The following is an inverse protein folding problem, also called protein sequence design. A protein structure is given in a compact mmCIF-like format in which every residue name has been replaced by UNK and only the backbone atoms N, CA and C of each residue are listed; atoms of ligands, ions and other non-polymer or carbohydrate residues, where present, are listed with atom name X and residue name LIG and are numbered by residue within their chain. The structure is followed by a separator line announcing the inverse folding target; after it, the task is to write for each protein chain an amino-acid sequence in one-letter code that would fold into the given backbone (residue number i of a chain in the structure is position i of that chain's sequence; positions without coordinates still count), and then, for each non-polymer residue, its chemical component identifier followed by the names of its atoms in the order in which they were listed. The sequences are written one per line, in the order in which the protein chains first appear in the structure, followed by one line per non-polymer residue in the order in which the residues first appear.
data_IF_695022422709
#
_entry.id   IF_695022422709
#
_cell.length_a   1.000
_cell.length_b   1.000
_cell.length_c   1.000
_cell.angle_alpha   90.00
_cell.angle_beta   90.00
_cell.angle_gamma   90.00
#
_symmetry.space_group_name_H-M   'P 1'
#
loop_
_entity.id
_entity.type
_entity.pdbx_description
1 polymer ?
#
# COMPACT_ATOMS: atom_id res chain seq x y z
N UNK A 1 -19.30 -8.86 16.85
CA UNK A 1 -20.52 -9.01 16.75
C UNK A 1 -21.49 -7.61 16.24
N UNK A 2 -21.77 -7.26 14.89
CA UNK A 2 -22.79 -6.72 14.73
C UNK A 2 -24.62 -6.74 14.51
N UNK A 3 -24.72 -7.89 15.50
CA UNK A 3 -26.30 -8.02 15.73
C UNK A 3 -26.33 -7.29 17.13
N UNK A 4 -26.13 -6.58 17.62
CA UNK A 4 -26.28 -5.64 18.73
C UNK A 4 -26.82 -4.58 18.02
N UNK A 5 -27.07 -3.21 19.05
CA UNK A 5 -27.20 -1.77 19.04
C UNK A 5 -25.90 -1.59 18.97
N UNK A 6 -24.94 -1.76 20.01
CA UNK A 6 -23.58 -1.43 19.50
C UNK A 6 -22.93 -2.69 19.49
N UNK A 7 -22.16 -2.56 18.25
CA UNK A 7 -21.11 -3.24 17.52
C UNK A 7 -19.79 -3.48 18.62
N UNK A 8 -19.69 -5.42 18.75
CA UNK A 8 -18.48 -5.66 19.78
C UNK A 8 -17.66 -6.13 19.37
N UNK A 9 -16.15 -5.61 20.10
CA UNK A 9 -15.40 -6.98 19.47
C UNK A 9 -15.79 -8.59 20.35
N UNK A 10 -15.87 -9.06 19.40
CA UNK A 10 -16.33 -10.67 20.63
C UNK A 10 -15.02 -11.59 20.56
N UNK A 11 -14.16 -11.47 19.52
CA UNK A 11 -12.49 -12.56 19.64
C UNK A 11 -12.10 -12.81 18.39
N UNK A 12 -10.55 -13.29 18.68
CA UNK A 12 -10.41 -13.76 17.06
C UNK A 12 -9.23 -14.86 17.64
N UNK A 13 -8.98 -15.68 16.93
CA UNK A 13 -8.28 -16.89 16.34
C UNK A 13 -7.50 -16.23 15.44
N UNK A 14 -5.69 -17.57 15.70
CA UNK A 14 -5.26 -17.05 14.69
C UNK A 14 -4.33 -19.24 14.66
N UNK A 15 -3.62 -18.83 13.55
CA UNK A 15 -3.06 -19.82 12.91
C UNK A 15 -1.87 -20.03 12.04
N UNK A 16 -0.70 -20.41 11.82
CA UNK A 16 -0.03 -20.38 10.75
C UNK A 16 -0.60 -20.62 9.36
N UNK A 17 -0.23 -19.75 8.36
CA UNK A 17 -0.81 -19.88 6.98
C UNK A 17 -0.58 -21.29 6.50
N UNK A 18 -1.38 -21.41 5.67
CA UNK A 18 -1.12 -23.22 4.82
C UNK A 18 -1.03 -22.89 3.51
N UNK A 19 -0.60 -21.38 2.66
CA UNK A 19 -0.41 -21.39 1.04
C UNK A 19 0.50 -21.97 0.82
N UNK A 20 1.60 -22.51 1.53
CA UNK A 20 2.63 -23.28 1.04
C UNK A 20 2.27 -24.66 0.77
N UNK A 21 1.32 -25.38 1.90
CA UNK A 21 0.72 -26.79 1.83
C UNK A 21 -0.45 -26.38 0.35
N UNK A 22 -0.53 -25.71 0.04
CA UNK A 22 -1.68 -25.79 -1.32
C UNK A 22 -3.04 -25.82 -0.79
N UNK A 23 -3.44 -25.36 0.62
CA UNK A 23 -4.59 -25.13 0.63
C UNK A 23 -4.55 -24.40 2.11
N UNK A 24 -5.52 -23.15 1.56
CA UNK A 24 -5.27 -21.97 2.88
C UNK A 24 -6.47 -22.33 3.51
N UNK A 25 -7.61 -23.46 3.22
CA UNK A 25 -8.74 -23.74 4.44
C UNK A 25 -8.01 -24.58 5.54
N UNK A 26 -6.33 -24.89 5.67
CA UNK A 26 -6.33 -25.78 6.84
C UNK A 26 -5.96 -24.57 7.64
N UNK A 27 -5.10 -23.57 7.86
CA UNK A 27 -5.08 -22.42 8.00
C UNK A 27 -6.36 -21.72 8.71
N UNK A 28 -7.16 -21.41 7.98
CA UNK A 28 -8.42 -20.54 8.31
C UNK A 28 -8.76 -21.74 9.24
N UNK A 29 -9.45 -22.84 9.48
CA UNK A 29 -9.78 -23.67 10.10
C UNK A 29 -8.79 -23.33 11.29
N UNK A 30 -7.79 -24.06 11.48
CA UNK A 30 -6.74 -23.59 12.57
C UNK A 30 -7.12 -22.45 13.24
N UNK A 31 -7.30 -21.08 12.71
CA UNK A 31 -7.77 -19.77 13.22
C UNK A 31 -8.81 -20.04 13.89
N UNK A 32 -9.84 -20.36 13.42
CA UNK A 32 -11.38 -20.60 13.77
C UNK A 32 -11.83 -21.43 14.94
N UNK A 33 -10.76 -22.88 15.05
CA UNK A 33 -10.96 -24.11 16.48
C UNK A 33 -10.06 -22.83 17.57
N UNK A 34 -8.80 -22.29 16.81
CA UNK A 34 -8.25 -21.65 18.09
C UNK A 34 -9.06 -20.08 18.73
N UNK A 35 -10.17 -19.43 17.79
CA UNK A 35 -10.98 -18.78 18.55
C UNK A 35 -12.28 -19.15 19.56
N UNK A 36 -12.41 -20.71 18.59
CA UNK A 36 -13.51 -21.36 19.43
C UNK A 36 -13.03 -21.43 21.08
N UNK A 37 -11.59 -22.42 20.98
CA UNK A 37 -11.14 -22.39 22.16
C UNK A 37 -10.75 -21.07 22.84
N UNK A 38 -10.64 -20.27 22.71
CA UNK A 38 -10.47 -19.08 23.12
C UNK A 38 -11.83 -18.73 24.00
N UNK A 39 -12.98 -18.91 23.41
CA UNK A 39 -14.48 -18.35 23.76
C UNK A 39 -15.01 -19.62 24.41
N UNK A 40 -14.12 -20.99 24.77
CA UNK A 40 -15.25 -21.78 25.45
C UNK A 40 -16.60 -22.39 24.29
N UNK A 41 -16.56 -22.29 23.36
CA UNK A 41 -17.13 -22.89 22.58
C UNK A 41 -17.12 -23.93 21.51
N UNK A 42 -17.79 -24.64 21.20
CA UNK A 42 -17.77 -25.49 20.14
C UNK A 42 -17.39 -25.84 18.84
N UNK A 43 -18.30 -24.74 18.48
CA UNK A 43 -18.40 -24.39 17.12
C UNK A 43 -19.14 -22.84 17.03
N UNK A 44 -18.17 -22.08 15.88
CA UNK A 44 -18.80 -20.97 15.54
C UNK A 44 -19.14 -20.85 14.55
N UNK A 45 -20.46 -19.80 14.82
CA UNK A 45 -21.75 -19.84 13.92
C UNK A 45 -21.43 -18.43 13.94
N UNK A 46 -21.52 -17.45 12.48
CA UNK A 46 -21.75 -16.54 12.17
C UNK A 46 -22.95 -16.25 10.92
N UNK A 47 -23.26 -14.86 11.12
CA UNK A 47 -24.15 -14.51 10.00
C UNK A 47 -23.72 -13.95 9.05
N UNK A 48 -22.28 -14.00 8.72
CA UNK A 48 -21.91 -13.27 7.68
C UNK A 48 -20.22 -13.37 7.35
N UNK A 49 -19.34 -14.08 6.24
CA UNK A 49 -18.13 -14.04 6.37
C UNK A 49 -17.85 -13.30 5.21
N UNK A 50 -16.29 -12.09 5.78
CA UNK A 50 -16.17 -11.40 4.86
C UNK A 50 -14.67 -11.29 4.85
N UNK A 51 -13.75 -11.59 3.99
CA UNK A 51 -12.22 -12.03 3.60
C UNK A 51 -11.39 -10.62 2.63
N UNK A 52 -10.27 -11.10 3.63
CA UNK A 52 -9.02 -10.37 2.46
C UNK A 52 -7.85 -10.90 3.32
N UNK A 53 -7.43 -10.58 1.78
CA UNK A 53 -6.08 -11.76 1.74
C UNK A 53 -4.74 -10.97 1.41
N UNK A 54 -3.98 -11.43 1.23
CA UNK A 54 -2.20 -11.18 0.77
C UNK A 54 -1.58 -12.34 0.46
N UNK A 55 -2.32 -13.98 0.01
CA UNK A 55 -1.98 -14.28 -0.71
C UNK A 55 -1.69 -14.39 -2.40
N UNK A 56 -1.22 -15.30 -3.04
CA UNK A 56 -0.62 -14.96 -4.19
C UNK A 56 0.91 -13.76 -4.76
N UNK A 57 1.01 -13.75 -3.48
CA UNK A 57 2.55 -12.31 -3.50
C UNK A 57 1.67 -10.98 -3.57
N UNK A 58 0.58 -10.64 -3.33
CA UNK A 58 -0.20 -9.52 -3.84
C UNK A 58 -0.57 -9.04 -5.90
N UNK A 59 -0.99 -8.96 -6.32
CA UNK A 59 -1.27 -7.99 -7.25
C UNK A 59 0.10 -7.64 -7.85
N UNK A 60 1.18 -8.03 -8.89
CA UNK A 60 2.27 -7.66 -9.51
C UNK A 60 1.72 -6.78 -10.63
N UNK A 61 2.09 -5.41 -10.74
CA UNK A 61 1.45 -4.19 -11.58
C UNK A 61 2.75 -3.43 -12.39
N UNK A 62 2.66 -3.40 -13.35
CA UNK A 62 3.40 -1.77 -14.12
C UNK A 62 2.53 -1.07 -14.58
N UNK A 63 3.27 -0.01 -14.46
CA UNK A 63 2.02 0.92 -14.58
C UNK A 63 2.89 1.93 -16.00
N UNK A 64 2.49 2.58 -16.95
CA UNK A 64 2.64 3.04 -17.82
C UNK A 64 2.26 4.54 -17.90
N UNK A 65 2.74 5.93 -17.52
CA UNK A 65 1.71 7.03 -17.93
C UNK A 65 3.04 7.80 -19.42
N UNK A 66 2.63 9.19 -19.13
CA UNK A 66 3.05 10.02 -20.25
C UNK A 66 4.50 10.81 -19.40
N UNK A 67 3.75 11.55 -18.62
CA UNK A 67 4.54 12.18 -17.56
C UNK A 67 4.62 11.93 -16.47
N UNK A 68 6.16 11.82 -15.98
CA UNK A 68 6.87 10.98 -14.65
C UNK A 68 5.61 11.76 -13.50
N UNK A 69 5.62 12.67 -13.25
CA UNK A 69 4.96 13.62 -12.28
C UNK A 69 3.60 14.05 -11.96
N UNK A 70 3.27 13.25 -13.19
CA UNK A 70 1.65 13.95 -13.74
C UNK A 70 0.85 12.44 -13.70
N UNK A 71 0.91 11.82 -14.90
CA UNK A 71 -0.05 10.83 -15.24
C UNK A 71 0.70 9.40 -14.87
N UNK A 72 1.94 9.55 -15.04
CA UNK A 72 2.84 8.57 -14.40
C UNK A 72 2.52 8.33 -12.84
N UNK A 73 2.34 9.21 -11.88
CA UNK A 73 2.38 9.71 -10.72
C UNK A 73 0.89 9.25 -10.15
N UNK A 74 -0.35 10.08 -11.34
CA UNK A 74 -2.00 9.48 -10.76
C UNK A 74 -2.36 7.65 -10.69
N UNK A 75 -1.15 7.03 -11.87
CA UNK A 75 -1.75 5.34 -11.96
C UNK A 75 -0.70 4.80 -11.01
N UNK A 76 0.15 5.31 -10.41
CA UNK A 76 0.96 5.31 -9.12
C UNK A 76 0.20 5.07 -8.21
N UNK A 77 -0.29 6.21 -7.87
CA UNK A 77 -1.13 6.42 -6.52
C UNK A 77 -2.62 5.47 -6.70
N UNK A 78 -3.33 5.29 -7.98
CA UNK A 78 -4.26 4.84 -7.92
C UNK A 78 -3.95 2.96 -7.99
N UNK A 79 -3.27 2.44 -8.28
CA UNK A 79 -2.51 1.40 -8.09
C UNK A 79 -1.94 0.78 -6.68
N UNK A 80 -1.30 1.70 -6.00
CA UNK A 80 -1.05 1.55 -4.25
C UNK A 80 -2.36 1.92 -4.12
N UNK A 81 -3.02 2.49 -3.96
CA UNK A 81 -4.25 2.82 -2.93
C UNK A 81 -5.07 1.67 -3.18
N UNK A 82 -5.27 0.93 -4.09
CA UNK A 82 -6.01 -0.17 -4.44
C UNK A 82 -5.73 -1.42 -3.55
N UNK A 83 -4.38 -1.38 -3.54
CA UNK A 83 -3.47 -2.81 -2.94
C UNK A 83 -2.34 -3.24 -3.46
N UNK A 84 -2.36 -2.63 -5.12
CA UNK A 84 -1.16 -3.27 -5.70
C UNK A 84 -0.10 -3.02 -5.35
N UNK A 85 1.07 -4.10 -6.17
CA UNK A 85 2.48 -4.01 -5.84
C UNK A 85 3.31 -3.86 -7.25
N UNK A 86 3.42 -2.53 -7.18
CA UNK A 86 4.14 -1.58 -8.52
C UNK A 86 6.04 -2.32 -8.64
N UNK A 87 6.31 -3.14 -9.82
CA UNK A 87 7.35 -3.57 -9.93
C UNK A 87 7.91 -2.71 -11.34
N UNK A 88 7.50 -2.42 -11.77
CA UNK A 88 8.02 -1.15 -13.02
C UNK A 88 7.12 0.40 -13.06
N UNK A 89 7.57 1.52 -13.43
CA UNK A 89 7.20 2.79 -13.59
C UNK A 89 8.05 2.96 -15.00
N UNK A 90 7.14 3.53 -15.65
CA UNK A 90 7.74 4.30 -16.90
C UNK A 90 6.84 5.41 -17.47
N UNK A 91 7.60 6.63 -17.62
CA UNK A 91 6.66 7.54 -18.58
C UNK A 91 7.48 8.09 -19.44
N UNK A 92 6.66 8.06 -21.10
CA UNK A 92 6.55 8.59 -22.08
C UNK A 92 6.50 6.85 -22.95
N UNK A 93 7.23 7.20 -24.11
CA UNK A 93 7.28 5.70 -24.92
C UNK A 93 8.00 5.16 -24.37
N UNK A 94 7.33 3.50 -24.73
CA UNK A 94 8.05 1.98 -24.21
C UNK A 94 9.47 2.13 -24.96
N UNK A 95 10.64 2.11 -23.98
CA UNK A 95 11.48 1.36 -25.17
C UNK A 95 11.52 -0.57 -25.39
N UNK A 96 13.07 -0.74 -26.07
CA UNK A 96 12.95 -2.13 -26.03
C UNK A 96 13.49 -2.98 -24.49
N UNK A 97 14.05 -1.79 -24.27
CA UNK A 97 14.48 -2.32 -22.35
C UNK A 97 13.26 -2.49 -21.72
N UNK A 98 12.54 -1.13 -21.88
CA UNK A 98 11.22 -1.21 -20.72
C UNK A 98 10.13 -2.64 -21.36
N UNK A 99 10.19 -2.98 -22.51
CA UNK A 99 9.36 -3.85 -22.92
C UNK A 99 10.10 -6.00 -22.62
N UNK A 100 11.76 -5.26 -22.34
CA UNK A 100 12.06 -7.25 -21.64
C UNK A 100 12.06 -7.10 -20.28
N UNK A 101 11.67 -5.83 -19.64
CA UNK A 101 11.73 -5.77 -18.30
C UNK A 101 10.10 -6.07 -17.73
N UNK A 102 9.29 -5.76 -18.73
CA UNK A 102 7.56 -5.86 -18.37
C UNK A 102 7.66 -7.82 -18.71
N UNK A 103 8.32 -7.97 -19.39
CA UNK A 103 8.42 -9.62 -19.73
C UNK A 103 8.88 -10.27 -18.72
N UNK A 104 10.32 -9.64 -18.46
CA UNK A 104 10.84 -10.23 -16.96
C UNK A 104 10.07 -10.64 -15.42
N UNK A 105 9.25 -9.10 -15.52
CA UNK A 105 8.19 -8.89 -14.44
C UNK A 105 7.09 -10.23 -14.22
N UNK A 106 6.58 -9.97 -15.54
CA UNK A 106 5.41 -10.83 -15.81
C UNK A 106 4.56 -10.25 -15.51
N UNK A 107 3.78 -8.94 -15.30
CA UNK A 107 2.73 -8.79 -14.02
C UNK A 107 1.42 -9.09 -14.59
N UNK A 108 0.75 -9.01 -13.51
CA UNK A 108 -0.59 -9.74 -13.26
C UNK A 108 -1.44 -8.61 -13.78
N UNK A 109 -1.04 -7.10 -14.02
CA UNK A 109 -2.26 -6.37 -14.41
C UNK A 109 -1.15 -4.86 -14.87
N UNK A 110 -1.27 -4.84 -16.01
CA UNK A 110 -0.47 -3.78 -16.71
C UNK A 110 -1.80 -2.41 -16.72
N UNK A 111 -1.18 -1.22 -16.16
CA UNK A 111 -2.15 0.27 -16.44
C UNK A 111 -1.61 0.39 -16.79
N UNK A 112 -2.28 1.22 -18.63
CA UNK A 112 -1.81 2.79 -19.43
C UNK A 112 -2.44 3.58 -18.90
N UNK A 113 -1.83 4.83 -18.42
CA UNK A 113 -2.54 5.94 -18.32
C UNK A 113 -1.56 6.90 -19.44
N UNK A 114 -1.98 8.17 -19.63
CA UNK A 114 -1.41 9.21 -20.67
C UNK A 114 -2.52 10.12 -21.23
N UNK A 115 -2.09 11.17 -21.20
CA UNK A 115 -2.31 12.20 -21.32
C UNK A 115 -3.55 12.72 -20.91
N UNK A 116 -3.90 14.48 -20.81
CA UNK A 116 -5.23 14.83 -20.31
C UNK A 116 -5.98 14.54 -21.35
N UNK A 117 -7.40 14.73 -20.94
CA UNK A 117 -8.68 14.61 -21.60
C UNK A 117 -8.62 15.86 -23.05
N UNK A 118 -8.65 15.09 -24.14
CA UNK A 118 -8.62 15.83 -25.23
C UNK A 118 -6.66 16.63 -25.15
N UNK A 119 -5.90 15.95 -25.01
CA UNK A 119 -4.54 16.61 -24.70
C UNK A 119 -3.78 15.34 -25.92
N UNK A 120 -2.59 15.39 -25.45
CA UNK A 120 -1.58 14.54 -26.03
C UNK A 120 -2.52 12.81 -26.39
N UNK A 121 -2.40 12.17 -27.29
CA UNK A 121 -2.78 10.81 -28.00
C UNK A 121 -1.66 9.67 -27.87
N UNK A 122 -0.91 10.10 -28.91
CA UNK A 122 -0.21 9.18 -29.59
C UNK A 122 0.47 8.28 -28.67
N UNK A 123 1.15 8.55 -27.59
CA UNK A 123 2.28 7.84 -26.73
C UNK A 123 1.50 7.03 -26.05
N UNK A 124 0.42 7.07 -25.76
CA UNK A 124 -0.70 5.61 -24.92
C UNK A 124 -1.11 4.86 -25.95
N UNK A 125 -1.43 5.00 -27.40
CA UNK A 125 -1.68 4.49 -28.33
C UNK A 125 -0.27 3.45 -28.77
N UNK A 126 0.80 4.02 -29.09
CA UNK A 126 2.40 3.46 -28.97
C UNK A 126 2.33 2.45 -28.28
N UNK A 127 2.35 2.85 -26.97
CA UNK A 127 2.73 1.80 -25.75
C UNK A 127 1.59 0.48 -25.55
N UNK A 128 0.64 1.09 -25.80
CA UNK A 128 -0.26 0.13 -26.08
C UNK A 128 -0.06 -1.12 -26.55
N UNK A 129 0.23 -1.07 -28.29
CA UNK A 129 0.34 -1.40 -29.46
C UNK A 129 1.36 -2.14 -28.94
N UNK A 130 2.93 -1.85 -28.59
CA UNK A 130 3.92 -2.51 -28.11
C UNK A 130 3.76 -3.49 -26.82
N UNK A 131 2.81 -3.27 -26.06
CA UNK A 131 2.20 -3.89 -24.78
C UNK A 131 1.59 -5.31 -25.61
N UNK A 132 0.78 -5.57 -26.34
CA UNK A 132 -0.20 -6.24 -27.18
C UNK A 132 0.67 -6.95 -28.06
N UNK A 133 1.70 -6.43 -28.66
CA UNK A 133 2.72 -7.40 -29.22
C UNK A 133 3.73 -8.12 -28.37
N UNK A 134 3.82 -7.91 -27.25
CA UNK A 134 4.34 -8.96 -26.80
C UNK A 134 3.95 -10.38 -26.32
N UNK A 135 2.41 -10.55 -26.50
CA UNK A 135 1.91 -11.46 -26.84
C UNK A 135 1.44 -12.10 -25.36
N UNK A 136 1.70 -11.45 -24.18
CA UNK A 136 1.22 -11.75 -22.81
C UNK A 136 -0.18 -11.81 -23.01
N UNK A 137 -0.96 -12.58 -21.73
CA UNK A 137 -1.99 -12.92 -21.93
C UNK A 137 -2.86 -12.27 -20.40
N UNK A 138 -1.49 -11.09 -20.06
CA UNK A 138 -2.22 -10.42 -18.65
C UNK A 138 -3.20 -8.86 -19.30
N UNK A 139 -3.95 -8.93 -18.21
CA UNK A 139 -5.04 -7.46 -18.25
C UNK A 139 -4.63 -6.72 -18.63
N UNK A 140 -5.11 -5.60 -19.55
CA UNK A 140 -5.06 -4.16 -19.41
C UNK A 140 -5.96 -3.23 -18.93
N UNK A 141 -5.61 -2.30 -18.16
CA UNK A 141 -6.52 -1.14 -17.82
C UNK A 141 -5.70 0.12 -18.34
N UNK A 142 -7.11 0.57 -19.31
CA UNK A 142 -6.50 1.81 -19.29
C UNK A 142 -7.38 2.75 -18.88
N UNK A 143 -6.22 4.08 -18.58
CA UNK A 143 -7.13 5.20 -17.34
C UNK A 143 -6.51 6.41 -17.96
N UNK A 144 -6.19 7.00 -19.06
CA UNK A 144 -6.11 7.97 -19.84
C UNK A 144 -7.09 8.81 -20.67
N UNK A 145 -6.64 9.50 -21.22
CA UNK A 145 -7.11 10.48 -22.48
C UNK A 145 -8.24 9.91 -23.44
N UNK A 146 -9.56 10.30 -22.59
CA UNK A 146 -10.75 10.33 -23.12
C UNK A 146 -10.91 9.36 -24.69
N UNK A 147 -10.35 10.08 -25.25
CA UNK A 147 -10.61 10.43 -26.96
C UNK A 147 -9.68 8.90 -27.76
N UNK A 148 -8.71 8.28 -26.59
CA UNK A 148 -8.15 7.20 -27.12
C UNK A 148 -9.25 5.80 -27.00
N UNK A 149 -9.62 6.05 -25.68
CA UNK A 149 -10.62 4.81 -25.52
C UNK A 149 -11.41 3.79 -26.62
N UNK A 150 -11.66 4.17 -27.54
CA UNK A 150 -12.18 3.62 -28.97
C UNK A 150 -11.41 2.93 -29.75
N UNK A 151 -10.07 3.26 -29.92
CA UNK A 151 -8.60 2.94 -30.32
C UNK A 151 -8.32 1.81 -29.64
N UNK A 152 -8.36 2.02 -27.90
CA UNK A 152 -7.93 1.25 -27.23
C UNK A 152 -8.65 -0.58 -27.53
N UNK A 153 -9.81 -0.39 -27.50
CA UNK A 153 -10.79 -1.66 -27.98
C UNK A 153 -10.15 -2.04 -29.34
N UNK A 154 -9.60 -1.12 -30.23
CA UNK A 154 -9.44 -2.19 -31.62
C UNK A 154 -8.17 -2.74 -31.36
N UNK A 155 -7.19 -1.92 -30.42
CA UNK A 155 -5.91 -2.48 -30.24
C UNK A 155 -5.83 -3.72 -29.19
N UNK A 156 -6.72 -3.79 -27.99
CA UNK A 156 -6.70 -5.27 -27.04
C UNK A 156 -8.30 -5.66 -27.86
N UNK A 157 -8.37 -5.69 -29.39
CA UNK A 157 -9.60 -7.16 -29.52
C UNK A 157 -9.49 -8.27 -28.88
N UNK A 158 -10.71 -9.50 -29.08
CA UNK A 158 -11.19 -10.60 -28.75
C UNK A 158 -9.85 -11.22 -29.49
N UNK A 159 -9.11 -10.93 -30.29
CA UNK A 159 -7.71 -11.90 -30.97
C UNK A 159 -6.48 -11.45 -30.39
N UNK A 160 -6.58 -10.28 -29.35
CA UNK A 160 -5.59 -10.19 -28.52
C UNK A 160 -5.53 -11.42 -27.03
N UNK A 161 -6.35 -11.84 -26.75
CA UNK A 161 -6.45 -12.93 -26.07
C UNK A 161 -6.01 -11.59 -24.65
N UNK A 162 -5.78 -10.39 -24.59
CA UNK A 162 -5.83 -9.45 -23.24
C UNK A 162 -7.27 -9.43 -23.07
N UNK A 163 -7.53 -9.36 -21.52
CA UNK A 163 -8.64 -8.12 -20.90
C UNK A 163 -8.36 -7.02 -21.33
N UNK A 164 -9.20 -6.40 -21.40
CA UNK A 164 -9.27 -4.75 -21.36
C UNK A 164 -10.19 -4.06 -20.28
N UNK A 165 -9.87 -2.94 -19.61
CA UNK A 165 -10.21 -2.73 -19.07
C UNK A 165 -10.24 -1.33 -19.19
N UNK A 166 -11.50 -0.32 -19.61
CA UNK A 166 -11.26 1.22 -19.73
C UNK A 166 -12.01 1.89 -18.80
N UNK A 167 -11.52 2.87 -17.83
CA UNK A 167 -11.65 3.46 -16.89
C UNK A 167 -11.55 4.63 -17.51
N UNK A 168 -12.34 5.99 -16.25
CA UNK A 168 -12.11 7.19 -16.76
C UNK A 168 -10.42 7.43 -16.17
N UNK A 169 -10.29 8.77 -16.63
CA UNK A 169 -8.45 8.71 -16.79
C UNK A 169 -8.32 9.65 -15.07
N UNK A 170 -7.17 9.06 -14.71
CA UNK A 170 -6.31 9.06 -13.43
C UNK A 170 -5.99 10.66 -13.55
N UNK A 171 -5.78 10.90 -14.42
CA UNK A 171 -5.42 13.18 -14.60
C UNK A 171 -5.92 13.56 -15.68
N UNK A 172 -7.58 13.97 -15.46
CA UNK A 172 -8.49 14.34 -16.68
C UNK A 172 -7.85 15.87 -17.10
N UNK A 173 -7.55 16.32 -16.15
CA UNK A 173 -6.96 17.55 -16.04
C UNK A 173 -6.27 18.22 -15.60
N UNK A 174 -5.04 19.46 -16.44
CA UNK A 174 -3.59 19.47 -15.41
C UNK A 174 -4.39 19.82 -14.13
N UNK A 175 -3.17 19.60 -12.43
CA UNK A 175 -4.13 19.85 -11.04
C UNK A 175 -4.78 19.01 -11.15
N UNK A 176 -5.92 17.89 -11.43
CA UNK A 176 -6.69 17.07 -11.33
C UNK A 176 -6.11 15.68 -11.26
N UNK A 177 -6.53 15.33 -10.06
CA UNK A 177 -6.21 13.72 -9.96
C UNK A 177 -8.10 12.89 -9.99
N UNK A 178 -7.57 11.75 -10.37
CA UNK A 178 -9.63 11.07 -10.49
C UNK A 178 -9.04 9.79 -10.40
N UNK A 179 -8.19 8.92 -9.13
CA UNK A 179 -7.98 8.10 -8.83
C UNK A 179 -8.84 6.74 -8.57
N UNK A 180 -10.10 7.16 -7.62
CA UNK A 180 -11.27 6.27 -6.98
C UNK A 180 -11.49 5.52 -8.44
N UNK A 181 -12.31 5.96 -9.66
CA UNK A 181 -12.61 4.63 -10.87
C UNK A 181 -11.56 3.37 -10.57
N UNK A 182 -10.15 4.19 -11.24
CA UNK A 182 -9.23 2.97 -11.51
C UNK A 182 -8.51 2.00 -10.08
N UNK A 183 -8.52 2.41 -8.74
CA UNK A 183 -9.14 1.73 -7.74
C UNK A 183 -9.88 0.76 -7.49
N UNK A 184 -10.96 1.12 -7.92
CA UNK A 184 -12.21 -0.08 -7.69
C UNK A 184 -11.70 -1.27 -9.01
N UNK A 185 -11.60 -0.83 -10.02
CA UNK A 185 -11.27 -2.03 -11.12
C UNK A 185 -10.36 -2.49 -11.18
N UNK A 186 -8.45 -2.29 -10.20
CA UNK A 186 -7.49 -2.92 -9.48
C UNK A 186 -7.90 -3.82 -8.41
N UNK A 187 -8.81 -3.54 -7.62
CA UNK A 187 -9.47 -4.43 -7.38
C UNK A 187 -10.36 -5.26 -7.28
N UNK A 188 -11.15 -5.22 -8.21
CA UNK A 188 -11.96 -6.55 -8.77
C UNK A 188 -10.96 -7.17 -9.74
N UNK A 189 -9.80 -6.83 -10.52
CA UNK A 189 -9.06 -7.07 -11.07
C UNK A 189 -8.60 -8.18 -9.71
N UNK A 190 -7.82 -7.80 -8.72
CA UNK A 190 -7.16 -8.47 -8.07
C UNK A 190 -7.76 -9.90 -7.68
N UNK A 191 -9.40 -9.60 -7.18
CA UNK A 191 -10.22 -10.53 -6.53
C UNK A 191 -10.56 -11.85 -8.13
N UNK A 192 -10.29 -11.67 -9.30
CA UNK A 192 -10.46 -12.52 -10.17
C UNK A 192 -8.73 -13.18 -10.38
N UNK A 193 -8.05 -12.82 -9.74
CA UNK A 193 -6.22 -13.07 -9.55
C UNK A 193 -6.42 -14.23 -8.57
N UNK A 194 -6.94 -13.74 -7.64
CA UNK A 194 -6.91 -14.23 -5.91
C UNK A 194 -7.57 -15.50 -5.99
N UNK A 195 -8.88 -15.44 -7.02
CA UNK A 195 -9.78 -16.49 -6.63
C UNK A 195 -9.13 -17.80 -7.50
N UNK A 196 -7.78 -17.49 -8.23
CA UNK A 196 -7.39 -18.45 -9.07
C UNK A 196 -6.17 -19.09 -8.48
N UNK A 197 -5.78 -18.66 -7.25
CA UNK A 197 -5.01 -19.38 -6.03
C UNK A 197 -4.69 -21.08 -5.53
N UNK A 198 -4.34 -21.49 -5.53
CA UNK A 198 -4.65 -23.13 -5.01
C UNK A 198 -5.40 -22.93 -3.46
N UNK A 199 -6.51 -23.37 -3.21
CA UNK A 199 -7.78 -23.28 -2.43
C UNK A 199 -8.33 -22.45 -2.11
N UNK A 200 -8.24 -20.87 -2.74
CA UNK A 200 -8.77 -19.87 -2.82
C UNK A 200 -10.19 -19.99 -3.22
N UNK A 201 -10.69 -20.72 -4.39
CA UNK A 201 -12.06 -20.61 -4.88
C UNK A 201 -13.14 -21.26 -4.13
N UNK A 202 -12.46 -22.10 -2.49
CA UNK A 202 -13.52 -22.81 -1.65
C UNK A 202 -13.35 -21.81 -0.45
N UNK A 203 -12.58 -20.52 -0.70
CA UNK A 203 -12.42 -19.53 0.43
C UNK A 203 -13.94 -18.14 -0.39
N UNK A 204 -13.52 -18.30 -1.56
CA UNK A 204 -14.63 -17.54 -2.21
C UNK A 204 -16.19 -17.81 -2.67
N UNK A 205 -16.34 -19.08 -2.00
CA UNK A 205 -17.84 -19.58 -1.80
C UNK A 205 -17.96 -19.96 -0.32
N UNK A 206 -17.08 -19.28 0.42
CA UNK A 206 -17.74 -19.19 1.87
C UNK A 206 -17.95 -17.84 1.83
N UNK A 207 -17.94 -16.68 1.64
CA UNK A 207 -17.69 -15.59 1.87
C UNK A 207 -18.83 -14.74 1.49
N UNK A 208 -19.55 -13.88 1.73
CA UNK A 208 -20.50 -13.39 1.32
C UNK A 208 -20.25 -11.94 0.84
N UNK A 209 -19.31 -11.42 0.12
CA UNK A 209 -18.74 -10.08 -0.20
C UNK A 209 -17.57 -10.54 -1.16
N UNK A 210 -16.81 -9.76 -2.07
CA UNK A 210 -15.41 -9.78 -2.88
C UNK A 210 -14.27 -9.83 -1.80
N UNK A 211 -13.43 -10.32 -1.91
CA UNK A 211 -12.06 -11.11 -1.64
C UNK A 211 -11.49 -9.83 -2.14
N UNK A 212 -11.02 -8.84 -1.39
CA UNK A 212 -10.12 -7.90 -1.25
C UNK A 212 -8.88 -7.91 -0.78
N UNK A 213 -7.58 -7.09 -1.24
CA UNK A 213 -6.37 -6.91 -0.75
C UNK A 213 -6.57 -6.59 0.52
N UNK A 214 -5.30 -7.06 1.05
CA UNK A 214 -5.60 -6.75 2.69
C UNK A 214 -4.91 -5.56 2.42
N UNK A 215 -4.39 -4.87 1.92
CA UNK A 215 -3.83 -3.02 2.08
C UNK A 215 -5.07 -2.59 1.59
N UNK A 216 -5.67 -2.78 0.22
CA UNK A 216 -6.77 -2.37 -0.36
C UNK A 216 -8.27 -2.30 0.94
N UNK A 217 -8.29 -2.82 1.67
CA UNK A 217 -8.96 -3.27 2.93
C UNK A 217 -8.54 -2.06 4.00
N UNK A 218 -7.42 -2.07 4.29
CA UNK A 218 -7.16 -0.97 5.18
C UNK A 218 -7.29 0.51 4.55
N UNK A 219 -6.92 -0.09 3.34
CA UNK A 219 -7.14 1.94 2.96
C UNK A 219 -9.01 2.35 2.92
N UNK A 220 -9.33 0.83 2.75
CA UNK A 220 -10.94 1.34 2.99
C UNK A 220 -11.49 1.79 4.46
N UNK A 221 -10.41 1.29 5.00
CA UNK A 221 -11.07 0.75 6.91
C UNK A 221 -11.11 2.39 7.05
N UNK A 222 -9.78 3.02 6.74
CA UNK A 222 -9.14 4.44 7.05
C UNK A 222 -9.92 5.59 6.09
N UNK A 223 -10.36 5.37 5.26
CA UNK A 223 -11.62 6.28 4.90
C UNK A 223 -12.78 6.30 5.61
N UNK A 224 -13.42 4.71 5.94
CA UNK A 224 -14.21 4.63 6.89
C UNK A 224 -14.13 5.45 8.24
N UNK A 225 -13.06 5.50 9.04
CA UNK A 225 -12.73 6.42 10.08
C UNK A 225 -12.39 7.41 9.84
N UNK A 226 -11.88 8.02 8.78
CA UNK A 226 -11.62 9.19 8.61
C UNK A 226 -13.18 9.94 8.46
N UNK A 227 -14.11 9.43 8.23
CA UNK A 227 -15.78 10.08 8.11
C UNK A 227 -16.15 10.10 9.43
N UNK A 228 -15.32 9.61 10.14
CA UNK A 228 -16.01 9.60 11.83
C UNK A 228 -15.04 10.52 12.49
N UNK A 229 -13.62 10.38 12.55
CA UNK A 229 -12.52 10.90 13.05
C UNK A 229 -12.12 12.37 12.45
N UNK A 230 -12.14 12.47 11.04
CA UNK A 230 -11.13 13.25 10.47
C UNK A 230 -9.89 12.65 9.91
N UNK A 231 -9.01 14.02 9.65
CA UNK A 231 -7.74 13.54 9.13
C UNK A 231 -7.12 12.89 10.52
N UNK A 232 -6.93 11.35 9.44
CA UNK A 232 -5.84 10.65 10.32
C UNK A 232 -4.79 9.97 9.30
N UNK A 233 -3.96 9.33 9.48
CA UNK A 233 -2.97 8.03 9.06
C UNK A 233 -2.98 6.66 9.88
N UNK A 234 -3.25 5.53 9.26
CA UNK A 234 -2.84 4.02 9.44
C UNK A 234 -1.68 3.45 9.05
N UNK A 235 -0.37 3.63 9.90
CA UNK A 235 0.17 2.32 10.01
C UNK A 235 0.15 0.68 10.30
N UNK A 236 0.48 0.20 8.92
CA UNK A 236 0.33 -1.14 9.31
C UNK A 236 2.24 -1.54 8.96
N UNK A 237 2.70 -2.26 9.92
CA UNK A 237 4.03 -2.84 10.27
C UNK A 237 4.25 -4.03 10.36
N UNK A 238 4.09 -4.47 9.07
CA UNK A 238 4.65 -6.10 9.00
C UNK A 238 5.68 -6.52 9.18
N UNK A 239 6.21 -7.92 9.02
CA UNK A 239 7.29 -8.55 9.42
C UNK A 239 7.61 -8.15 7.81
N UNK A 240 7.49 -8.14 6.61
CA UNK A 240 8.10 -7.84 4.95
C UNK A 240 7.98 -6.84 4.56
N UNK A 241 6.90 -5.91 4.92
CA UNK A 241 6.90 -4.58 4.74
C UNK A 241 6.06 -3.36 5.68
N UNK A 242 6.20 -1.93 5.56
CA UNK A 242 5.49 -1.22 6.05
C UNK A 242 4.51 -0.67 5.42
N UNK A 243 3.39 -0.45 5.30
CA UNK A 243 2.55 0.45 4.93
C UNK A 243 1.97 1.47 5.51
N UNK A 244 1.82 2.63 4.50
CA UNK A 244 1.01 3.96 5.70
C UNK A 244 0.21 4.46 4.61
N UNK A 245 -0.97 4.55 5.23
CA UNK A 245 -2.14 5.21 4.62
C UNK A 245 -2.81 6.47 4.91
N UNK A 246 -3.09 7.71 4.73
CA UNK A 246 -3.72 8.78 5.06
C UNK A 246 -4.71 9.01 4.27
N UNK A 247 -5.48 9.66 5.01
CA UNK A 247 -6.77 10.42 4.37
C UNK A 247 -6.90 11.33 5.37
N UNK A 248 -6.56 12.49 4.82
CA UNK A 248 -5.90 14.04 5.12
C UNK A 248 -5.90 15.11 3.74
N UNK A 249 -6.84 16.42 4.62
CA UNK A 249 -6.71 17.43 3.12
C UNK A 249 -5.90 18.57 3.70
N UNK A 250 -5.33 18.84 2.61
CA UNK A 250 -4.43 20.00 2.50
C UNK A 250 -4.72 21.26 3.86
N UNK A 251 -4.39 21.43 4.31
CA UNK A 251 -4.21 23.29 5.45
C UNK A 251 -4.51 24.36 4.15
N UNK A 252 -5.03 24.93 4.57
CA UNK A 252 -5.14 26.57 3.39
C UNK A 252 -3.74 27.01 2.74
N UNK A 253 -2.75 26.92 4.09
CA UNK A 253 -1.53 27.52 4.04
C UNK A 253 -0.28 26.65 3.02
N UNK A 254 -0.66 25.82 3.19
CA UNK A 254 0.23 24.41 2.33
C UNK A 254 -0.19 24.47 1.33
N UNK A 255 -2.05 24.27 0.72
CA UNK A 255 -2.31 24.16 -0.47
C UNK A 255 -1.87 25.14 -1.15
N UNK A 256 -1.37 26.56 -0.59
CA UNK A 256 -1.24 27.48 -1.73
C UNK A 256 0.56 28.00 -2.05
N UNK A 257 0.97 26.62 -1.15
CA UNK A 257 2.13 26.26 -1.51
C UNK A 257 2.92 25.30 -2.74
N UNK A 258 1.54 24.03 -3.10
CA UNK A 258 1.93 23.00 -3.39
C UNK A 258 2.19 23.22 -5.04
N UNK A 259 3.27 22.54 -4.96
CA UNK A 259 3.63 22.44 -7.01
C UNK A 259 2.70 21.22 -7.14
N UNK A 260 2.33 20.32 -6.94
CA UNK A 260 1.33 19.63 -7.66
C UNK A 260 0.49 18.80 -6.53
N UNK A 261 -0.99 18.27 -7.09
CA UNK A 261 -2.11 17.81 -6.36
C UNK A 261 -1.46 16.83 -5.50
N UNK A 262 -2.00 15.96 -4.15
CA UNK A 262 -2.11 14.64 -3.98
C UNK A 262 -3.66 14.35 -3.45
N UNK A 263 -3.60 13.37 -3.66
CA UNK A 263 -4.76 12.33 -3.29
C UNK A 263 -5.02 12.31 -2.39
N UNK A 264 -6.46 12.83 -1.73
CA UNK A 264 -7.07 12.84 -0.55
C UNK A 264 -6.46 11.40 0.31
N UNK A 265 -6.75 10.56 -0.29
CA UNK A 265 -6.39 9.12 0.21
C UNK A 265 -5.30 8.86 -0.59
N UNK A 266 -4.21 8.39 0.26
CA UNK A 266 -2.66 8.13 -0.41
C UNK A 266 -2.14 7.02 0.94
N UNK A 267 -1.75 5.74 0.04
CA UNK A 267 -1.16 4.85 0.22
C UNK A 267 0.50 4.57 -0.41
N UNK A 268 1.62 4.52 1.07
CA UNK A 268 3.07 4.15 0.66
C UNK A 268 3.30 3.24 0.99
N UNK A 269 4.48 2.08 0.33
CA UNK A 269 4.58 0.74 0.56
C UNK A 269 5.67 0.92 0.35
N UNK A 270 6.36 0.80 2.10
CA UNK A 270 7.84 1.02 1.95
C UNK A 270 8.52 -0.86 2.41
N UNK A 271 8.97 -0.96 0.91
CA UNK A 271 9.16 -2.94 0.95
C UNK A 271 10.84 -2.91 1.85
N UNK A 272 11.51 -2.26 2.11
CA UNK A 272 12.70 -2.64 3.23
C UNK A 272 12.76 -2.14 4.38
N UNK A 273 11.29 -1.57 4.58
CA UNK A 273 11.04 -1.83 6.12
C UNK A 273 10.17 -2.79 7.09
N UNK A 274 10.22 -4.05 6.41
CA UNK A 274 9.50 -4.82 7.15
C UNK A 274 10.66 -5.62 8.27
N UNK A 275 9.77 -5.57 9.65
CA UNK A 275 11.04 -5.61 11.08
C UNK A 275 11.56 -7.01 11.35
N UNK A 276 10.67 -8.00 10.48
CA UNK A 276 11.10 -9.62 10.02
C UNK A 276 12.24 -10.32 8.60
N UNK A 277 11.22 -10.25 7.78
CA UNK A 277 12.15 -10.66 6.41
C UNK A 277 12.78 -9.23 5.96
N UNK A 278 12.77 -8.08 6.02
CA UNK A 278 13.27 -7.69 5.45
C UNK A 278 14.51 -6.58 7.16
N UNK A 279 14.16 -7.30 7.93
CA UNK A 279 14.93 -6.71 9.29
C UNK A 279 16.57 -6.27 8.98
N UNK A 280 17.41 -6.63 8.31
CA UNK A 280 17.98 -5.90 7.81
C UNK A 280 18.72 -5.04 7.14
N UNK A 281 17.66 -4.60 6.03
CA UNK A 281 17.32 -3.32 5.51
C UNK A 281 16.87 -2.05 6.48
N UNK A 282 16.12 -2.51 7.87
CA UNK A 282 15.84 -1.85 8.97
C UNK A 282 17.09 -1.11 9.57
N UNK A 283 17.85 -2.26 9.96
CA UNK A 283 19.57 -2.04 10.34
C UNK A 283 20.45 -1.69 9.94
N UNK A 284 20.62 -1.71 8.60
CA UNK A 284 21.27 -0.61 7.83
C UNK A 284 20.95 0.49 7.78
N UNK A 285 19.33 0.63 7.86
CA UNK A 285 18.86 2.54 8.23
C UNK A 285 19.30 2.89 9.39
N UNK A 286 19.20 2.35 10.38
CA UNK A 286 19.70 2.77 11.88
C UNK A 286 21.33 2.86 11.67
N UNK A 287 22.03 1.82 11.10
CA UNK A 287 23.46 2.14 11.02
C UNK A 287 23.86 0.96 12.39
N UNK A 288 24.57 0.14 11.49
CA UNK A 288 24.69 -1.12 12.94
C UNK A 288 25.47 -0.94 13.94
N UNK A 289 26.39 0.14 13.94
CA UNK A 289 27.41 0.25 14.78
C UNK A 289 26.63 1.46 15.80
N UNK A 290 25.19 2.41 16.08
CA UNK A 290 24.44 2.74 16.15
C UNK A 290 23.37 2.05 17.28
N UNK A 291 23.00 0.84 16.21
CA UNK A 291 21.77 -0.55 16.98
C UNK A 291 22.73 -0.55 18.10
N UNK A 292 24.16 -1.66 17.66
CA UNK A 292 24.92 -2.21 18.74
C UNK A 292 24.92 -1.40 19.88
N UNK A 293 25.24 -0.25 20.35
CA UNK A 293 25.49 0.97 20.73
C UNK A 293 23.94 1.19 21.59
N UNK A 294 22.66 1.39 21.02
CA UNK A 294 21.34 1.42 21.60
C UNK A 294 21.03 -0.19 22.24
N UNK A 295 21.49 -1.44 21.81
CA UNK A 295 21.23 -2.21 22.25
C UNK A 295 22.21 -2.79 23.50
N UNK A 296 23.21 -2.41 23.56
CA UNK A 296 24.29 -2.40 25.05
C UNK A 296 23.60 -1.50 26.24
N UNK A 297 23.23 -0.50 25.72
CA UNK A 297 22.20 0.46 26.62
C UNK A 297 21.17 0.19 26.98
N UNK A 298 19.96 -0.74 26.31
CA UNK A 298 19.08 -1.33 26.76
C UNK A 298 19.50 -2.65 26.79
N UNK A 299 20.89 -3.56 27.51
CA UNK A 299 21.03 -4.54 28.43
C UNK A 299 20.53 -5.91 27.19
N UNK A 300 20.85 -5.83 26.08
CA UNK A 300 20.52 -6.97 24.76
C UNK A 300 21.43 -6.95 24.11
N UNK A 301 22.44 -8.31 23.86
CA UNK A 301 23.24 -8.44 23.26
C UNK A 301 22.74 -8.62 21.78
N UNK A 302 23.24 -7.46 20.93
CA UNK A 302 23.02 -7.35 19.46
C UNK A 302 23.12 -9.12 19.06
N UNK A 303 24.64 -9.47 18.92
CA UNK A 303 24.57 -10.70 18.31
C UNK A 303 23.60 -11.98 18.46
N UNK A 304 23.67 -12.14 20.09
CA UNK A 304 22.64 -13.64 20.42
C UNK A 304 20.92 -12.74 19.87
N UNK A 305 20.45 -11.98 19.69
CA UNK A 305 19.21 -11.58 19.63
C UNK A 305 19.33 -11.91 18.13
N UNK A 306 20.29 -11.32 17.28
CA UNK A 306 19.98 -11.42 16.08
C UNK A 306 19.86 -12.81 15.20
N UNK A 307 21.21 -13.63 15.80
CA UNK A 307 20.71 -15.46 15.62
C UNK A 307 19.99 -15.88 16.08
N UNK A 308 19.20 -15.66 17.47
CA UNK A 308 18.33 -15.83 17.48
C UNK A 308 16.90 -15.65 16.96
N UNK A 309 16.77 -14.49 16.10
CA UNK A 309 15.66 -13.93 15.72
C UNK A 309 14.40 -14.41 15.26
N UNK A 310 13.09 -13.64 15.91
CA UNK A 310 11.77 -14.98 15.29
C UNK A 310 11.01 -13.38 14.86
N UNK A 311 9.84 -14.56 14.15
CA UNK A 311 9.10 -13.53 13.74
C UNK A 311 7.69 -12.92 15.11
N UNK A 312 7.58 -13.44 15.85
CA UNK A 312 6.88 -13.53 17.25
C UNK A 312 7.98 -13.05 18.50
N UNK A 313 7.98 -12.62 19.14
CA UNK A 313 9.27 -12.10 19.91
C UNK A 313 8.65 -12.33 21.24
N UNK A 314 9.23 -13.47 21.96
CA UNK A 314 9.06 -14.40 23.19
C UNK A 314 10.11 -13.94 24.63
N UNK A 315 10.43 -12.72 24.73
CA UNK A 315 11.40 -12.33 25.50
C UNK A 315 12.15 -10.57 25.55
N UNK A 316 12.43 -10.40 26.87
CA UNK A 316 12.58 -8.62 26.61
C UNK A 316 13.33 -8.52 26.23
N UNK A 317 14.40 -9.01 25.57
CA UNK A 317 15.61 -8.58 24.85
C UNK A 317 14.96 -8.86 23.73
N UNK A 318 14.43 -9.83 22.78
CA UNK A 318 13.46 -9.93 21.54
C UNK A 318 12.64 -8.34 21.43
N UNK A 319 11.76 -8.32 22.51
CA UNK A 319 10.84 -7.13 22.28
C UNK A 319 11.64 -5.97 22.28
N UNK A 320 12.69 -5.64 22.82
CA UNK A 320 12.65 -4.43 22.88
C UNK A 320 13.41 -4.12 21.56
N UNK A 321 14.64 -5.27 21.25
CA UNK A 321 14.83 -4.90 20.03
C UNK A 321 14.26 -4.84 18.70
N UNK A 322 13.05 -5.46 18.36
CA UNK A 322 11.65 -5.71 17.58
C UNK A 322 10.92 -4.03 17.84
N UNK A 323 10.43 -3.62 19.16
CA UNK A 323 10.42 -2.29 19.08
C UNK A 323 11.63 -1.17 18.75
N UNK A 324 12.61 -1.04 18.56
CA UNK A 324 13.25 -0.81 18.18
C UNK A 324 13.73 -0.48 16.31
N UNK A 325 13.89 -1.92 16.06
CA UNK A 325 13.02 -1.99 14.26
C UNK A 325 11.87 -1.22 14.11
N UNK A 326 11.00 -1.40 15.01
CA UNK A 326 10.25 -1.30 14.61
C UNK A 326 9.53 0.59 14.64
N UNK A 327 10.10 1.44 15.90
CA UNK A 327 10.45 2.94 15.56
C UNK A 327 11.17 3.20 14.32
N UNK A 328 12.17 2.74 14.31
CA UNK A 328 12.53 3.05 12.44
C UNK A 328 11.68 3.26 11.53
N UNK A 329 11.67 1.83 11.78
CA UNK A 329 9.90 1.54 9.92
C UNK A 329 9.00 2.56 10.11
N UNK A 330 8.13 2.81 11.84
CA UNK A 330 7.41 4.14 11.67
C UNK A 330 7.91 4.95 11.36
N UNK A 331 9.11 5.69 11.72
CA UNK A 331 9.39 7.07 10.81
C UNK A 331 10.08 7.43 10.29
N UNK A 332 10.77 6.11 9.63
CA UNK A 332 10.75 6.43 8.04
C UNK A 332 10.00 6.47 7.01
N UNK A 333 8.74 5.26 7.31
CA UNK A 333 7.63 5.25 6.83
C UNK A 333 6.72 6.85 6.68
N UNK A 334 6.67 7.13 7.53
CA UNK A 334 6.04 8.49 8.04
C UNK A 334 7.01 9.45 7.18
N UNK A 335 8.35 9.52 7.17
CA UNK A 335 9.42 10.70 6.48
C UNK A 335 8.95 10.07 4.77
N UNK A 336 8.92 9.15 4.26
CA UNK A 336 8.59 9.21 3.13
C UNK A 336 7.23 9.32 2.65
N UNK A 337 6.55 9.00 3.39
CA UNK A 337 5.02 9.44 3.10
C UNK A 337 4.75 11.10 2.78
N UNK A 338 4.80 11.58 3.66
CA UNK A 338 4.83 13.51 4.35
C UNK A 338 5.43 13.92 2.74
N UNK A 339 5.07 14.87 2.79
CA UNK A 339 5.53 16.17 1.97
C UNK A 339 6.89 16.91 2.46
N UNK A 340 7.30 17.59 2.43
CA UNK A 340 8.49 18.51 2.56
C UNK A 340 8.02 20.00 2.16
N UNK A 341 8.39 20.68 2.83
CA UNK A 341 9.22 22.22 2.31
C UNK A 341 10.87 22.49 1.51
N UNK A 342 10.24 22.97 0.68
CA UNK A 342 11.52 23.38 -0.17
C UNK A 342 11.79 25.13 0.08
N UNK A 343 13.01 25.39 -0.34
CA UNK A 343 13.40 27.17 -1.15
C UNK A 343 13.57 26.81 -2.13
N UNK A 344 13.12 28.05 -2.87
CA UNK A 344 14.27 27.86 -3.77
C UNK A 344 14.37 29.82 -3.84
N UNK A 345 15.53 30.39 -4.55
CA UNK A 345 16.18 31.60 -4.93
C UNK A 345 16.09 31.82 -5.97
N UNK A 346 15.20 32.98 -6.06
CA UNK A 346 14.64 33.78 -7.82
C UNK A 346 15.28 35.01 -7.82
N UNK A 347 15.42 35.93 -9.24
CA UNK A 347 14.90 37.00 -8.59
C UNK A 347 14.82 38.01 -8.03
N UNK A 348 13.78 37.98 -7.30
CA UNK A 348 12.46 38.23 -6.44
C UNK A 348 12.90 37.46 -5.23
N UNK A 349 13.80 36.71 -4.89
CA UNK A 349 14.81 36.66 -3.49
C UNK A 349 14.05 35.26 -3.14
N UNK A 350 13.84 34.70 -1.92
CA UNK A 350 13.11 33.00 -1.75
C UNK A 350 11.98 32.86 -1.73
N UNK A 351 11.75 31.79 -2.10
CA UNK A 351 10.31 31.42 -2.23
C UNK A 351 9.99 30.34 -1.62
N UNK A 352 9.00 30.03 -0.73
CA UNK A 352 8.62 28.62 0.13
C UNK A 352 7.35 27.66 -1.08
N UNK A 353 7.93 26.58 -1.42
CA UNK A 353 6.92 25.64 -2.30
C UNK A 353 6.66 24.23 -1.41
N UNK A 354 5.51 23.64 -1.36
CA UNK A 354 5.28 22.33 -0.52
C UNK A 354 5.34 21.12 -1.68
N UNK A 355 6.02 20.09 -1.60
CA UNK A 355 6.08 18.97 -2.33
C UNK A 355 5.26 17.95 -1.62
N UNK A 356 4.62 17.03 -1.75
CA UNK A 356 4.10 15.72 -1.41
C UNK A 356 2.74 15.76 -0.44
N UNK A 357 2.87 15.16 0.38
CA UNK A 357 1.51 14.83 0.90
C UNK A 357 1.53 15.72 2.54
N UNK A 358 0.84 16.43 2.85
CA UNK A 358 0.17 17.20 3.74
C UNK A 358 -0.17 16.81 4.79
N UNK A 359 0.08 15.76 5.78
CA UNK A 359 -0.12 15.40 7.47
C UNK A 359 -0.35 16.48 8.36
N UNK A 360 -0.37 17.70 7.93
CA UNK A 360 0.05 18.44 9.88
C UNK A 360 -1.31 18.98 9.84
N UNK A 361 -2.51 18.47 9.63
CA UNK A 361 -4.01 18.51 10.06
C UNK A 361 -4.26 16.88 10.73
N UNK A 362 -3.27 16.04 10.29
CA UNK A 362 -3.61 14.97 11.26
C UNK A 362 -4.17 14.71 12.40
N UNK A 363 -5.06 14.51 13.38
CA UNK A 363 -5.05 14.34 14.39
C UNK A 363 -5.10 12.48 14.87
N UNK A 364 -5.14 11.96 14.35
CA UNK A 364 -5.28 10.72 14.85
C UNK A 364 -4.16 9.84 14.40
N UNK A 365 -3.15 9.19 15.07
CA UNK A 365 -2.46 7.67 14.27
C UNK A 365 -2.55 6.10 15.11
N UNK A 366 -3.19 5.71 13.93
CA UNK A 366 -3.64 4.63 14.10
C UNK A 366 -2.74 3.38 13.34
N UNK A 367 -2.13 2.47 14.88
CA UNK A 367 -1.42 1.16 14.62
C UNK A 367 -2.31 0.09 14.30
N UNK A 368 -1.45 -0.88 13.26
CA UNK A 368 -2.03 -2.50 12.33
C UNK A 368 -0.95 -3.02 12.36
N UNK A 369 -1.04 -4.12 11.96
CA UNK A 369 -0.13 -5.16 11.67
C UNK A 369 0.79 -5.83 12.83
N UNK A 370 1.06 -7.01 12.77
CA UNK A 370 1.83 -7.57 14.26
C UNK A 370 2.48 -6.63 15.11
N UNK A 371 3.45 -5.63 14.35
CA UNK A 371 4.47 -4.83 15.31
C UNK A 371 3.61 -4.13 16.46
N UNK A 372 2.73 -3.17 15.84
CA UNK A 372 1.78 -2.43 16.33
C UNK A 372 0.68 -2.54 17.12
N UNK A 373 0.22 -3.77 17.23
CA UNK A 373 -0.74 -4.27 17.64
C UNK A 373 -0.58 -4.98 19.05
N UNK A 374 0.76 -5.51 19.06
CA UNK A 374 0.93 -6.71 20.26
C UNK A 374 2.29 -6.18 20.70
N UNK A 375 2.77 -5.18 20.76
CA UNK A 375 3.93 -4.55 21.27
C UNK A 375 4.05 -4.20 22.41
N UNK A 376 4.36 -4.06 23.30
CA UNK A 376 3.81 -3.18 24.76
C UNK A 376 4.32 -1.94 24.60
N UNK A 377 5.44 -1.32 23.79
CA UNK A 377 5.65 0.05 23.69
C UNK A 377 5.22 0.63 22.41
N UNK A 378 4.12 0.05 21.89
CA UNK A 378 3.26 0.18 20.51
C UNK A 378 3.07 1.39 20.39
N UNK A 379 2.50 2.02 21.84
CA UNK A 379 1.65 4.02 21.46
C UNK A 379 3.24 4.86 21.74
N UNK A 380 4.08 4.21 22.35
CA UNK A 380 4.99 5.07 22.60
C UNK A 380 6.10 5.16 21.63
N UNK A 381 6.11 4.32 20.52
CA UNK A 381 6.79 4.35 19.19
C UNK A 381 5.76 5.82 18.13
N UNK A 382 4.31 5.33 17.98
CA UNK A 382 3.83 6.27 17.73
C UNK A 382 3.97 7.66 17.77
N UNK A 383 4.16 7.84 19.55
CA UNK A 383 3.90 9.62 19.58
C UNK A 383 5.34 9.68 19.43
N UNK A 384 6.97 9.10 18.74
CA UNK A 384 7.82 9.62 18.24
C UNK A 384 7.46 10.30 16.63
N UNK A 385 7.02 10.35 16.21
CA UNK A 385 6.33 10.79 14.91
C UNK A 385 5.99 12.45 14.78
N UNK A 386 5.49 12.90 15.65
CA UNK A 386 5.18 14.27 15.86
C UNK A 386 6.55 15.06 16.15
N UNK A 387 7.64 14.57 16.96
CA UNK A 387 8.77 14.91 17.84
C UNK A 387 10.13 14.85 16.83
N UNK A 388 9.98 14.06 15.48
CA UNK A 388 10.87 13.39 14.71
C UNK A 388 11.03 14.93 13.32
N UNK A 389 10.00 15.48 13.59
CA UNK A 389 10.35 16.67 12.80
C UNK A 389 10.89 17.94 13.21
N UNK A 390 12.47 17.76 13.91
CA UNK A 390 13.54 18.86 14.47
C UNK A 390 13.61 19.96 13.58
N UNK A 391 13.42 19.74 12.09
CA UNK A 391 13.84 20.99 11.05
C UNK A 391 12.87 21.82 10.80
N UNK A 392 11.35 21.01 11.38
CA UNK A 392 9.83 21.74 10.84
C UNK A 392 10.04 21.98 9.35
N UNK A 393 10.47 20.66 8.61
CA UNK A 393 10.24 20.92 7.21
C UNK A 393 9.45 20.15 6.71
N UNK A 394 8.96 18.99 7.06
CA UNK A 394 8.36 17.76 7.24
C UNK A 394 7.05 18.28 7.32
N UNK A 395 6.26 17.85 6.47
CA UNK A 395 4.61 18.24 6.51
C UNK A 395 4.05 17.30 7.47
N UNK A 396 4.68 16.68 8.75
CA UNK A 396 3.91 15.98 9.67
C UNK A 396 3.02 16.73 10.46
N UNK A 397 2.42 15.65 11.35
CA UNK A 397 1.54 15.94 12.48
C UNK A 397 2.23 16.81 13.06
N UNK A 398 1.38 17.93 13.76
CA UNK A 398 2.25 18.88 14.73
C UNK A 398 2.60 18.69 16.20
N UNK A 399 1.24 17.45 16.72
CA UNK A 399 1.21 17.08 17.84
C UNK A 399 0.16 15.91 18.03
#
# INVERSE_FOLDING_TARGET
DLGTDNPVFWGQGQAPTSVLEGDVRVGLQGAIDDLCRNKGIDKLEYGEMLATSSAAGGLKMTVHGLVYDMTAKAAKEAALGAGGIIHNITAGRLRRTDIAKIKEINPNLILIAGGVDFGERDTALDNAELIRAMGLKTPVIYAGNVENQEEMKLIFDEESGQKLYIVDNVYPKIDALNVEPCRKVIQDAFEDHITNAPGMEHVRDMVNGPIIPTPGAVMECTKVLYDCLGDLIVLDVGGATTDLHSVATESDKIARLMISPEPKAKRTVEGDLGVYVNRMKVIESIGEEKLREECKAMGVDFDEVLSSYVAIPKNEAEIKFVERLTTEAVLKATERHAGYLRYIYGPSGRSTLAEGKDLTQVKYIIGTGGALTRLPRRVDIMKKIAPYNESGMLLFPSE
#
